data_IF_303422071290
#
_entry.id   IF_303422071290
#
_cell.length_a   1.000
_cell.length_b   1.000
_cell.length_c   1.000
_cell.angle_alpha   90.00
_cell.angle_beta   90.00
_cell.angle_gamma   90.00
#
_symmetry.space_group_name_H-M   'P 1'
#
loop_
_entity.id
_entity.type
_entity.pdbx_description
1 polymer ?
#
# COMPACT_ATOMS: atom_id res chain seq x y z
N UNK A 1 -1.64 16.22 -13.32
CA UNK A 1 -1.18 15.95 -12.40
C UNK A 1 -0.90 14.95 -12.05
N UNK A 2 0.48 14.19 -12.05
CA UNK A 2 0.34 12.63 -11.44
C UNK A 2 0.71 13.16 -10.11
N UNK A 3 -0.22 11.53 -10.45
CA UNK A 3 -0.20 11.07 -8.58
C UNK A 3 0.10 9.64 -8.42
N UNK A 4 1.12 9.78 -8.04
CA UNK A 4 1.76 7.86 -7.40
C UNK A 4 1.18 7.46 -6.48
N UNK A 5 0.81 6.54 -6.34
CA UNK A 5 0.47 5.70 -5.21
C UNK A 5 0.33 4.33 -5.14
N UNK A 6 1.00 4.04 -4.09
CA UNK A 6 1.40 2.73 -3.55
C UNK A 6 0.95 2.23 -2.22
N UNK A 7 1.38 1.40 -1.79
CA UNK A 7 0.59 0.59 -0.29
C UNK A 7 1.75 -0.70 0.32
N UNK A 8 2.28 -0.36 0.93
CA UNK A 8 2.24 -1.87 1.64
C UNK A 8 1.20 -2.29 2.56
N UNK A 9 2.01 -3.63 2.89
CA UNK A 9 0.70 -4.68 4.11
C UNK A 9 1.79 -5.54 4.55
N UNK A 10 1.37 -5.32 5.98
CA UNK A 10 1.86 -6.34 6.83
C UNK A 10 0.61 -6.93 7.07
N UNK A 11 1.22 -8.80 6.89
CA UNK A 11 0.25 -9.64 7.74
C UNK A 11 0.97 -10.22 8.66
N UNK A 12 0.08 -10.91 9.75
CA UNK A 12 0.25 -12.21 10.68
C UNK A 12 0.19 -12.93 9.94
N UNK A 13 1.00 -14.50 9.73
CA UNK A 13 0.32 -15.65 9.49
C UNK A 13 -0.10 -16.22 10.90
N UNK A 14 -1.14 -16.42 10.78
CA UNK A 14 -2.23 -17.35 11.84
C UNK A 14 -1.01 -18.78 12.56
N UNK A 15 -0.80 -19.76 11.77
CA UNK A 15 -0.07 -20.39 12.19
C UNK A 15 1.06 -20.56 12.67
N UNK A 16 2.28 -19.47 11.78
CA UNK A 16 4.07 -19.51 12.41
C UNK A 16 3.65 -18.09 13.44
N UNK A 17 2.63 -17.74 12.81
CA UNK A 17 3.03 -16.30 14.05
C UNK A 17 3.97 -15.00 13.45
N UNK A 18 4.37 -15.83 12.27
CA UNK A 18 5.33 -14.44 11.41
C UNK A 18 4.63 -13.44 10.65
N UNK A 19 5.35 -12.55 10.38
CA UNK A 19 4.94 -11.60 9.66
C UNK A 19 5.47 -11.32 8.10
N UNK A 20 4.48 -11.01 7.08
CA UNK A 20 4.73 -10.75 5.95
C UNK A 20 4.36 -9.41 5.42
N UNK A 21 6.04 -8.87 4.61
CA UNK A 21 5.91 -7.89 4.19
C UNK A 21 5.20 -7.61 2.81
N UNK A 22 4.23 -7.45 2.44
CA UNK A 22 4.08 -6.64 1.01
C UNK A 22 4.26 -5.67 0.38
N UNK A 23 4.45 -5.00 -0.76
CA UNK A 23 4.65 -3.96 -1.57
C UNK A 23 4.43 -3.75 -3.03
N UNK A 24 3.30 -2.61 -3.09
CA UNK A 24 2.42 -3.05 -4.30
C UNK A 24 3.90 -2.30 -5.85
N UNK A 25 4.60 -2.13 -5.46
CA UNK A 25 5.88 -1.42 -6.27
C UNK A 25 6.65 -2.44 -6.41
N UNK A 26 6.94 -3.39 -5.52
CA UNK A 26 7.63 -4.61 -5.87
C UNK A 26 7.12 -5.70 -5.36
N UNK A 27 6.48 -6.71 -6.08
CA UNK A 27 5.25 -7.35 -5.14
C UNK A 27 6.09 -8.78 -5.24
N UNK A 28 7.67 -8.62 -5.61
CA UNK A 28 8.26 -10.37 -5.61
C UNK A 28 9.45 -9.92 -4.67
N UNK A 29 9.27 -8.91 -3.90
CA UNK A 29 10.01 -8.68 -2.56
C UNK A 29 9.48 -8.54 -1.14
N UNK A 30 9.07 -9.73 -1.17
CA UNK A 30 8.12 -10.61 0.00
C UNK A 30 9.41 -10.66 1.00
N UNK A 31 8.99 -9.45 2.17
CA UNK A 31 10.00 -10.03 3.57
C UNK A 31 9.07 -10.77 4.37
N UNK A 32 9.95 -11.77 5.48
CA UNK A 32 9.13 -12.68 6.39
C UNK A 32 10.10 -11.76 7.75
N UNK A 33 9.22 -11.90 8.77
CA UNK A 33 9.82 -11.36 10.20
C UNK A 33 9.42 -12.30 11.26
N UNK A 34 9.97 -12.64 12.02
CA UNK A 34 9.63 -13.66 13.30
C UNK A 34 8.82 -12.44 14.35
N UNK A 35 9.16 -11.69 14.25
CA UNK A 35 8.82 -10.58 15.10
C UNK A 35 8.10 -9.38 14.97
N UNK A 36 7.00 -8.88 15.26
CA UNK A 36 6.55 -7.28 15.23
C UNK A 36 7.09 -6.26 14.67
N UNK A 37 8.23 -6.41 15.95
CA UNK A 37 9.36 -4.95 15.55
C UNK A 37 10.42 -4.97 14.93
N UNK A 38 10.69 -6.70 14.52
CA UNK A 38 11.24 -6.33 13.19
C UNK A 38 11.12 -5.97 11.96
N UNK A 39 9.44 -6.46 11.52
CA UNK A 39 8.56 -6.12 11.06
C UNK A 39 8.35 -4.40 10.40
N UNK A 40 8.08 -3.69 11.99
CA UNK A 40 7.81 -2.32 12.06
C UNK A 40 9.09 -1.80 11.52
N UNK A 41 10.04 -2.40 12.01
CA UNK A 41 11.53 -1.63 11.49
C UNK A 41 11.80 -1.72 9.94
N UNK A 42 11.31 -2.84 9.30
CA UNK A 42 11.34 -2.65 8.12
C UNK A 42 10.52 -1.77 7.21
N UNK A 43 9.02 -1.67 7.90
CA UNK A 43 8.25 -0.70 7.59
C UNK A 43 8.65 0.97 7.30
N UNK A 44 9.84 0.98 8.80
CA UNK A 44 10.47 2.20 8.66
C UNK A 44 11.47 2.47 7.59
N UNK A 45 11.69 1.84 7.16
CA UNK A 45 12.97 1.28 5.89
C UNK A 45 12.63 3.02 4.89
N UNK A 46 13.42 3.29 4.25
CA UNK A 46 13.83 4.11 3.07
C UNK A 46 13.10 3.70 2.12
N UNK A 47 11.94 4.27 1.37
CA UNK A 47 11.44 3.60 -0.05
C UNK A 47 11.74 4.53 -0.99
N UNK A 48 12.05 4.20 -2.12
CA UNK A 48 12.51 5.02 -3.64
C UNK A 48 11.18 4.98 -3.80
N UNK A 49 10.47 6.56 -3.51
CA UNK A 49 8.96 6.68 -4.43
C UNK A 49 9.08 6.71 -5.65
N UNK A 50 8.24 6.60 -6.66
CA UNK A 50 7.95 6.28 -7.74
C UNK A 50 7.10 7.32 -8.57
N UNK A 51 7.26 8.42 -7.65
CA UNK A 51 7.24 9.81 -8.32
C UNK A 51 8.41 10.83 -9.20
N UNK A 52 8.19 10.80 -10.44
CA UNK A 52 9.14 11.47 -10.92
C UNK A 52 9.61 12.77 -10.34
N UNK A 53 10.84 12.93 -10.31
CA UNK A 53 11.57 14.50 -9.93
C UNK A 53 10.98 15.87 -11.08
N UNK A 54 10.75 16.74 -10.72
CA UNK A 54 10.60 17.66 -11.30
C UNK A 54 11.76 18.02 -12.28
N UNK A 55 11.38 18.78 -13.16
CA UNK A 55 12.39 19.52 -14.26
C UNK A 55 13.30 20.15 -14.01
N UNK A 56 14.56 20.36 -14.20
CA UNK A 56 15.76 21.10 -13.64
C UNK A 56 15.20 22.49 -13.88
N UNK A 57 15.63 23.45 -13.50
CA UNK A 57 15.42 24.85 -13.79
C UNK A 57 14.12 25.41 -14.31
N UNK A 58 13.38 24.55 -13.85
CA UNK A 58 11.64 25.09 -13.94
C UNK A 58 11.20 25.27 -12.77
N UNK A 59 10.55 26.23 -13.09
CA UNK A 59 9.64 26.60 -11.55
C UNK A 59 9.92 26.59 -10.57
N UNK A 60 8.80 26.59 -9.40
CA UNK A 60 8.89 26.12 -8.06
C UNK A 60 8.00 24.87 -7.58
N UNK A 61 8.36 24.13 -7.30
CA UNK A 61 7.56 23.00 -6.95
C UNK A 61 7.51 22.69 -5.44
N UNK A 62 6.46 21.46 -4.84
CA UNK A 62 6.41 21.16 -3.73
C UNK A 62 5.85 19.49 -3.99
N UNK A 63 6.14 18.77 -2.96
CA UNK A 63 5.33 17.25 -2.68
C UNK A 63 4.49 17.17 -1.55
N UNK A 64 3.25 16.60 -2.16
CA UNK A 64 2.17 16.86 -0.95
C UNK A 64 1.76 14.75 -1.02
N UNK A 65 2.10 14.44 0.32
CA UNK A 65 2.27 13.30 0.78
C UNK A 65 0.71 12.72 1.50
N UNK A 66 0.16 12.01 1.56
CA UNK A 66 -1.04 11.50 1.83
C UNK A 66 -1.01 9.98 2.73
N UNK A 67 -0.88 9.99 3.69
CA UNK A 67 -1.11 8.43 4.48
C UNK A 67 -2.00 7.98 4.96
N UNK A 68 -2.62 6.92 4.47
CA UNK A 68 -3.89 6.32 4.95
C UNK A 68 -3.56 5.24 6.02
N UNK A 69 -3.84 4.34 6.72
CA UNK A 69 -3.39 3.73 7.77
C UNK A 69 -4.57 2.80 8.08
N UNK A 70 -4.77 1.88 7.78
CA UNK A 70 -6.19 0.89 8.13
C UNK A 70 -5.54 -0.41 8.82
N UNK A 71 -6.46 -0.95 10.03
CA UNK A 71 -6.02 -2.09 10.93
C UNK A 71 -7.22 -2.83 10.59
N UNK A 72 -6.98 -3.93 9.82
CA UNK A 72 -8.08 -4.77 9.05
C UNK A 72 -8.09 -5.62 10.48
N UNK A 73 -9.21 -6.56 10.36
CA UNK A 73 -9.71 -7.86 11.61
C UNK A 73 -9.78 -8.82 10.79
N UNK A 74 -9.33 -9.83 11.17
CA UNK A 74 -9.28 -11.22 11.02
C UNK A 74 -10.38 -11.92 9.56
N UNK A 75 -11.71 -11.68 10.21
CA UNK A 75 -12.69 -12.03 9.20
C UNK A 75 -12.84 -10.86 7.69
N UNK A 76 -12.36 -10.52 7.54
CA UNK A 76 -11.88 -8.99 6.74
C UNK A 76 -10.93 -9.69 5.54
N UNK A 77 -10.41 -10.31 6.09
CA UNK A 77 -8.84 -10.87 5.51
C UNK A 77 -9.03 -12.03 4.91
N UNK A 78 -10.24 -13.08 5.65
CA UNK A 78 -10.47 -14.22 4.56
C UNK A 78 -11.25 -13.98 3.48
N UNK A 79 -11.95 -12.83 3.32
CA UNK A 79 -12.54 -12.07 2.35
C UNK A 79 -11.44 -12.10 1.18
N UNK A 80 -10.46 -10.99 1.67
CA UNK A 80 -9.45 -10.37 0.49
C UNK A 80 -8.58 -11.55 0.23
N UNK A 81 -8.62 -12.59 1.50
CA UNK A 81 -7.45 -13.97 0.89
C UNK A 81 -7.64 -14.36 -0.85
N UNK A 82 -9.20 -15.14 0.18
CA UNK A 82 -9.68 -15.96 -1.31
C UNK A 82 -10.48 -15.21 -2.57
N UNK A 83 -10.75 -13.59 -2.20
CA UNK A 83 -10.44 -12.82 -3.67
C UNK A 83 -8.83 -12.71 -4.29
N UNK A 84 -7.93 -12.70 -3.62
CA UNK A 84 -6.63 -12.56 -4.44
C UNK A 84 -6.41 -13.60 -5.06
N UNK A 85 -6.94 -15.22 -4.03
CA UNK A 85 -6.71 -16.42 -4.78
C UNK A 85 -7.44 -16.19 -5.87
N UNK A 86 -8.41 -15.13 -6.33
CA UNK A 86 -8.89 -15.50 -7.62
C UNK A 86 -10.44 -16.58 -7.88
N UNK A 87 -11.27 -16.31 -6.65
CA UNK A 87 -11.93 -17.07 -6.45
C UNK A 87 -13.69 -16.25 -6.70
N UNK A 88 -13.30 -14.82 -7.16
CA UNK A 88 -14.78 -14.21 -8.15
C UNK A 88 -14.31 -14.10 -9.39
N UNK A 89 -14.34 -15.22 -9.90
CA UNK A 89 -14.78 -15.30 -11.47
C UNK A 89 -15.70 -15.78 -11.62
N UNK A 90 -16.34 -14.81 -11.74
CA UNK A 90 -17.46 -14.39 -12.94
C UNK A 90 -17.63 -13.06 -14.53
N UNK A 91 -17.02 -13.82 -15.59
CA UNK A 91 -17.38 -13.58 -16.37
C UNK A 91 -16.73 -12.32 -17.00
N UNK A 92 -15.51 -11.98 -17.74
CA UNK A 92 -15.30 -10.92 -18.30
C UNK A 92 -13.47 -10.50 -18.17
N UNK A 93 -12.92 -10.92 -19.49
CA UNK A 93 -11.48 -10.33 -19.52
C UNK A 93 -11.67 -9.03 -18.55
N UNK A 94 -11.22 -8.54 -17.61
CA UNK A 94 -10.08 -7.11 -17.55
C UNK A 94 -9.16 -7.80 -16.50
N UNK A 95 -7.71 -8.60 -16.97
CA UNK A 95 -6.61 -8.76 -17.04
C UNK A 95 -6.21 -7.03 -16.93
N UNK A 96 -5.48 -7.09 -15.77
CA UNK A 96 -4.14 -5.78 -15.65
C UNK A 96 -4.69 -4.79 -15.12
N UNK A 97 -5.91 -3.96 -15.03
CA UNK A 97 -5.61 -2.42 -15.09
C UNK A 97 -6.60 -2.39 -13.38
N UNK A 98 -7.35 -3.54 -12.87
CA UNK A 98 -8.41 -3.13 -11.77
C UNK A 98 -7.86 -3.46 -10.68
N UNK A 99 -6.82 -4.47 -10.37
CA UNK A 99 -6.35 -4.89 -9.25
C UNK A 99 -5.91 -3.64 -8.12
N UNK A 100 -5.64 -2.44 -8.97
CA UNK A 100 -5.06 -1.48 -8.44
C UNK A 100 -6.33 -0.30 -7.54
N UNK A 101 -7.23 -0.66 -7.90
CA UNK A 101 -8.70 0.10 -6.85
C UNK A 101 -9.34 -0.79 -6.41
N UNK A 102 -9.67 -1.81 -6.48
CA UNK A 102 -11.11 -2.67 -5.87
C UNK A 102 -10.12 -3.02 -4.58
N UNK A 103 -9.12 -3.20 -3.94
CA UNK A 103 -8.43 -2.91 -2.99
C UNK A 103 -9.11 -1.51 -1.97
N UNK A 104 -9.03 -0.51 -2.54
CA UNK A 104 -9.39 0.86 -1.99
C UNK A 104 -10.59 0.95 -1.80
N UNK A 105 -11.63 0.01 -2.15
CA UNK A 105 -12.99 0.07 -2.22
C UNK A 105 -13.30 -0.62 -1.21
N UNK A 106 -12.58 -2.06 -1.39
CA UNK A 106 -13.57 -3.10 -0.20
C UNK A 106 -12.79 -1.93 1.08
N UNK A 107 -11.85 -1.95 1.41
CA UNK A 107 -10.83 -1.06 2.84
C UNK A 107 -11.78 0.16 3.46
N UNK A 108 -12.47 0.88 2.36
CA UNK A 108 -13.33 2.05 2.42
C UNK A 108 -14.98 1.75 2.61
N UNK A 109 -15.26 -0.03 2.20
CA UNK A 109 -16.78 -0.40 2.86
C UNK A 109 -16.87 -0.74 4.25
N UNK A 110 -15.98 -0.80 4.98
CA UNK A 110 -16.24 -1.95 5.96
C UNK A 110 -16.07 -0.56 7.17
N UNK A 111 -15.61 0.59 6.97
CA UNK A 111 -15.37 1.39 7.87
C UNK A 111 -15.06 1.67 9.37
N UNK A 112 -13.91 0.58 9.27
CA UNK A 112 -12.76 0.78 9.96
C UNK A 112 -12.10 2.37 10.19
N UNK A 113 -11.73 2.48 11.32
CA UNK A 113 -10.48 3.47 12.00
C UNK A 113 -9.55 3.65 11.08
N UNK A 114 -10.37 4.45 9.62
CA UNK A 114 -8.41 4.86 8.95
C UNK A 114 -8.11 6.11 9.61
N UNK A 115 -6.57 5.89 9.64
CA UNK A 115 -5.92 7.29 10.51
C UNK A 115 -5.38 7.48 9.03
N UNK A 116 -5.64 9.13 8.93
CA UNK A 116 -5.17 9.85 7.82
C UNK A 116 -4.21 10.72 8.12
N UNK A 117 -3.20 10.69 7.93
CA UNK A 117 -2.05 11.75 7.87
C UNK A 117 -2.00 12.94 6.33
N UNK A 118 -1.18 13.63 6.58
CA UNK A 118 -1.00 14.93 5.19
C UNK A 118 0.12 15.45 6.14
N UNK A 119 1.05 15.09 4.95
CA UNK A 119 2.38 15.81 4.61
C UNK A 119 2.90 16.83 4.00
N UNK A 120 3.48 18.11 3.86
CA UNK A 120 3.92 18.84 2.70
C UNK A 120 5.62 19.26 2.61
N UNK A 121 6.03 19.45 1.84
CA UNK A 121 6.94 19.68 1.75
C UNK A 121 7.47 21.38 1.65
N UNK A 122 8.28 21.97 2.00
CA UNK A 122 7.88 23.06 1.82
C UNK A 122 8.57 23.96 -0.08
N UNK A 123 8.63 24.78 -0.48
CA UNK A 123 8.44 25.06 -1.71
C UNK A 123 9.96 25.04 -2.23
N UNK A 124 10.18 24.27 -3.12
CA UNK A 124 11.83 24.37 -3.41
C UNK A 124 11.68 24.55 -5.25
N UNK A 125 12.88 24.91 -5.28
CA UNK A 125 13.42 24.76 -6.87
C UNK A 125 14.48 23.97 -6.93
N UNK A 126 14.36 22.95 -7.93
CA UNK A 126 15.06 22.26 -8.51
C UNK A 126 16.45 22.46 -8.97
#
# INVERSE_FOLDING_TARGET
>A
MDRAAWSLILYQEPLSGEYNLTRSWDPEADEWFATLEAAAQAVERWYRSPIPGPEPRSGTYYYEARLEVEILSLGDLDELEHWLRGEVSEEGDIGGAIGRGLKRLFIRMIGLSTRKYRARTELFRP
#
